data_IF_590227398964
#
_entry.id   IF_590227398964
#
_cell.length_a   1.000
_cell.length_b   1.000
_cell.length_c   1.000
_cell.angle_alpha   90.00
_cell.angle_beta   90.00
_cell.angle_gamma   90.00
#
_symmetry.space_group_name_H-M   'P 1'
#
loop_
_entity.id
_entity.type
_entity.pdbx_description
1 polymer ?
#
# COMPACT_ATOMS: atom_id res chain seq x y z
N UNK A 1 -20.25 30.17 23.38
CA UNK A 1 -20.07 29.45 22.36
C UNK A 1 -19.06 28.41 22.63
N UNK A 2 -19.66 26.94 22.15
CA UNK A 2 -18.58 26.07 21.77
C UNK A 2 -17.65 26.31 20.75
N UNK A 3 -17.26 26.66 20.39
CA UNK A 3 -16.27 26.43 19.46
C UNK A 3 -15.77 25.00 18.86
N UNK A 4 -15.94 24.84 17.33
CA UNK A 4 -16.25 23.64 17.13
C UNK A 4 -14.85 23.09 16.38
N UNK A 5 -14.08 21.90 16.93
CA UNK A 5 -13.07 21.85 17.38
C UNK A 5 -12.48 21.45 16.05
N UNK A 6 -11.38 21.99 15.26
CA UNK A 6 -10.67 22.11 13.95
C UNK A 6 -10.65 20.77 13.38
N UNK A 7 -10.54 19.44 14.33
CA UNK A 7 -10.51 18.07 13.96
C UNK A 7 -11.78 17.21 14.07
N UNK A 8 -13.11 17.85 13.11
CA UNK A 8 -14.06 16.89 13.32
C UNK A 8 -13.62 16.05 11.61
N UNK A 9 -14.13 14.45 12.05
CA UNK A 9 -14.32 13.61 11.12
C UNK A 9 -15.22 14.08 9.58
N UNK A 10 -14.35 14.36 8.41
CA UNK A 10 -15.11 14.78 7.40
C UNK A 10 -15.98 13.75 7.10
N UNK A 11 -16.81 14.07 6.53
CA UNK A 11 -18.03 13.38 5.51
C UNK A 11 -17.47 12.42 4.04
N UNK A 12 -17.77 11.45 4.16
CA UNK A 12 -17.32 11.21 2.35
C UNK A 12 -15.82 10.31 2.59
N UNK A 13 -15.43 10.36 4.02
CA UNK A 13 -14.13 9.35 3.94
C UNK A 13 -14.55 8.27 3.79
N UNK A 14 -13.60 7.23 3.61
CA UNK A 14 -13.55 6.17 3.27
C UNK A 14 -13.61 5.27 4.80
N UNK A 15 -13.59 4.08 4.99
CA UNK A 15 -14.15 3.24 6.15
C UNK A 15 -12.36 3.65 6.56
N UNK A 16 -11.54 3.24 6.37
CA UNK A 16 -9.97 3.52 6.00
C UNK A 16 -9.34 4.94 6.77
N UNK A 17 -9.84 5.65 5.60
CA UNK A 17 -9.69 7.58 6.25
C UNK A 17 -10.72 7.67 7.33
N UNK A 18 -12.07 7.09 7.54
CA UNK A 18 -12.71 7.93 9.29
C UNK A 18 -11.52 7.39 10.15
N UNK A 19 -11.38 6.02 9.79
CA UNK A 19 -10.51 5.34 11.05
C UNK A 19 -9.29 5.74 11.64
N UNK A 20 -8.36 6.76 10.71
CA UNK A 20 -7.14 6.49 10.36
C UNK A 20 -7.40 8.62 11.19
N UNK A 21 -8.48 9.18 10.42
CA UNK A 21 -8.73 11.01 11.04
C UNK A 21 -9.42 10.83 12.96
N UNK A 22 -9.76 9.29 13.06
CA UNK A 22 -10.15 8.93 14.49
C UNK A 22 -9.08 8.60 15.31
N UNK A 23 -8.14 7.99 15.00
CA UNK A 23 -6.76 7.48 15.75
C UNK A 23 -5.56 8.82 15.72
N UNK A 24 -5.66 9.34 14.39
CA UNK A 24 -5.17 10.93 14.49
C UNK A 24 -5.25 11.78 15.35
N UNK A 25 -7.14 12.00 15.82
CA UNK A 25 -7.40 13.04 16.66
C UNK A 25 -7.65 12.36 17.73
N UNK A 26 -7.57 11.12 18.05
CA UNK A 26 -7.25 10.87 19.35
C UNK A 26 -6.18 10.88 19.70
N UNK A 27 -4.97 10.22 18.99
CA UNK A 27 -3.85 10.93 19.40
C UNK A 27 -3.09 12.17 19.50
N UNK A 28 -3.34 13.39 18.85
CA UNK A 28 -3.32 14.52 19.02
C UNK A 28 -3.76 15.20 20.27
N UNK A 29 -5.09 14.73 20.86
CA UNK A 29 -5.83 15.06 21.56
C UNK A 29 -4.93 14.36 23.25
N UNK A 30 -4.71 12.89 23.29
CA UNK A 30 -3.95 12.58 23.89
C UNK A 30 -2.42 13.23 24.66
N UNK A 31 -1.84 13.76 23.71
CA UNK A 31 -0.71 14.46 23.49
C UNK A 31 -0.28 15.68 23.37
N UNK A 32 -2.01 16.57 23.90
CA UNK A 32 -1.88 17.77 24.06
C UNK A 32 -1.71 18.74 22.79
N UNK A 33 -1.86 18.09 21.90
CA UNK A 33 -1.48 18.77 20.45
C UNK A 33 -2.49 19.08 19.51
N UNK A 34 -4.04 19.04 20.20
CA UNK A 34 -5.41 19.33 19.16
C UNK A 34 -6.11 20.77 19.81
N UNK A 35 -5.30 21.37 20.62
CA UNK A 35 -6.09 22.85 21.45
C UNK A 35 -5.52 23.96 20.65
N UNK A 36 -5.23 24.21 19.27
CA UNK A 36 -5.16 25.12 18.46
C UNK A 36 -6.24 25.17 17.02
N UNK A 37 -6.76 26.11 16.89
CA UNK A 37 -7.73 26.46 16.14
C UNK A 37 -7.10 26.65 14.58
N UNK A 38 -5.42 26.33 14.08
CA UNK A 38 -5.32 26.06 12.42
C UNK A 38 -5.49 24.79 12.21
N UNK A 39 -5.39 23.17 12.95
CA UNK A 39 -5.86 21.87 12.42
C UNK A 39 -7.00 21.69 12.16
N UNK A 40 -7.18 21.13 10.81
CA UNK A 40 -8.22 20.59 10.32
C UNK A 40 -7.85 19.18 9.79
N UNK A 41 -9.20 18.53 9.36
CA UNK A 41 -9.23 17.43 8.80
C UNK A 41 -10.07 17.66 7.35
N UNK A 42 -9.34 17.21 6.59
CA UNK A 42 -10.30 17.47 5.05
C UNK A 42 -10.34 15.65 4.23
N UNK A 43 -12.07 15.49 3.44
CA UNK A 43 -11.59 14.38 2.88
C UNK A 43 -10.72 14.61 0.85
N UNK A 44 -10.59 14.00 0.43
CA UNK A 44 -10.09 14.17 -0.64
C UNK A 44 -11.16 15.03 -1.64
N UNK A 45 -12.47 14.85 -1.37
CA UNK A 45 -13.09 15.59 -2.12
C UNK A 45 -13.19 16.87 -1.74
N UNK A 46 -13.42 17.25 -0.69
CA UNK A 46 -13.29 18.53 -0.22
C UNK A 46 -12.24 19.53 -0.59
N UNK A 47 -10.95 18.57 -0.64
CA UNK A 47 -9.35 19.35 -0.77
C UNK A 47 -9.49 19.93 -1.83
N UNK A 48 -10.06 18.79 -3.04
CA UNK A 48 -10.30 18.93 -4.41
C UNK A 48 -11.04 20.70 -5.19
N UNK A 49 -12.37 20.71 -3.97
CA UNK A 49 -13.60 21.29 -4.17
C UNK A 49 -12.53 22.60 -3.48
N UNK A 50 -11.53 22.85 -2.49
CA UNK A 50 -10.98 23.99 -2.84
C UNK A 50 -10.01 24.52 -3.55
N UNK A 51 -9.75 23.45 -4.68
CA UNK A 51 -8.82 24.11 -5.16
C UNK A 51 -7.57 23.33 -5.21
N UNK A 52 -7.21 22.42 -4.83
CA UNK A 52 -5.80 21.82 -4.20
C UNK A 52 -5.33 21.19 -5.24
N UNK A 53 -4.51 20.97 -5.87
CA UNK A 53 -3.65 20.14 -6.59
C UNK A 53 -3.31 19.12 -6.50
N UNK A 54 -2.74 18.86 -5.02
CA UNK A 54 -2.17 17.71 -4.48
C UNK A 54 -2.79 16.79 -3.49
N UNK A 55 -2.21 15.74 -3.34
CA UNK A 55 -3.31 15.02 -1.76
C UNK A 55 -5.20 14.92 -2.25
N UNK A 56 -5.11 15.10 -3.53
CA UNK A 56 -6.31 15.16 -4.13
C UNK A 56 -7.08 12.92 -4.09
N UNK A 57 -6.13 12.53 -4.19
CA UNK A 57 -6.14 10.93 -4.02
C UNK A 57 -5.63 10.45 -3.05
N UNK A 58 -5.81 11.17 -1.74
CA UNK A 58 -5.72 10.35 -0.67
C UNK A 58 -6.69 9.92 0.30
N UNK A 59 -6.41 9.25 1.35
CA UNK A 59 -7.51 8.60 2.13
C UNK A 59 -7.91 9.78 3.03
N UNK A 60 -7.45 11.12 3.71
CA UNK A 60 -7.49 12.09 4.41
C UNK A 60 -6.30 13.03 4.06
N UNK A 61 -7.07 14.45 4.28
CA UNK A 61 -5.77 15.53 4.09
C UNK A 61 -5.71 16.08 5.72
N UNK A 62 -4.56 16.56 6.16
CA UNK A 62 -4.35 17.23 7.62
C UNK A 62 -3.09 18.29 7.30
N UNK A 63 -4.30 19.61 7.67
CA UNK A 63 -4.01 20.93 7.53
C UNK A 63 -3.38 21.42 9.17
N UNK A 64 -2.56 21.67 9.21
CA UNK A 64 -1.54 21.80 10.59
C UNK A 64 -0.96 22.99 10.49
N UNK A 65 -1.36 24.03 9.37
CA UNK A 65 -0.69 25.43 9.43
C UNK A 65 -0.08 26.25 10.42
N UNK A 66 1.26 25.85 11.13
CA UNK A 66 1.82 26.84 12.11
C UNK A 66 1.16 26.00 13.63
N UNK A 67 0.56 25.30 13.46
CA UNK A 67 -0.34 24.31 14.33
C UNK A 67 0.93 23.61 15.66
N UNK A 68 0.81 22.91 16.55
CA UNK A 68 1.44 22.09 17.27
C UNK A 68 1.25 21.07 16.63
N UNK A 69 0.01 19.96 15.86
CA UNK A 69 0.26 18.87 15.33
C UNK A 69 1.41 19.28 14.48
N UNK A 70 1.68 20.10 13.85
CA UNK A 70 3.24 20.19 12.77
C UNK A 70 4.24 19.60 13.02
N UNK A 71 4.68 19.55 14.42
CA UNK A 71 5.40 18.34 15.69
C UNK A 71 5.28 16.97 15.38
N UNK A 72 4.16 16.29 15.22
CA UNK A 72 3.95 14.95 14.15
C UNK A 72 4.03 14.70 13.25
N UNK A 73 3.86 15.77 12.48
CA UNK A 73 3.64 15.76 10.72
C UNK A 73 5.31 16.17 9.88
N UNK A 74 5.75 17.20 10.50
CA UNK A 74 6.99 17.84 9.96
C UNK A 74 8.13 17.40 10.54
N UNK A 75 9.25 16.66 9.65
CA UNK A 75 10.43 15.94 10.07
C UNK A 75 11.49 17.51 10.74
N UNK A 76 10.76 18.49 10.37
CA UNK A 76 12.46 19.64 10.59
C UNK A 76 11.94 20.35 11.97
N UNK A 77 10.71 20.62 12.46
CA UNK A 77 9.90 21.43 13.04
C UNK A 77 9.93 21.58 14.51
N UNK A 78 10.23 20.49 15.26
CA UNK A 78 10.76 20.24 16.52
C UNK A 78 11.71 19.01 17.53
N UNK A 79 12.54 19.12 18.55
CA UNK A 79 12.94 18.11 19.16
C UNK A 79 12.22 16.71 19.68
N UNK A 80 12.23 15.90 19.96
CA UNK A 80 10.90 14.65 19.91
C UNK A 80 9.98 14.58 18.67
N UNK A 81 10.01 15.35 17.63
CA UNK A 81 8.75 14.88 16.76
C UNK A 81 9.20 13.54 15.78
N UNK A 82 10.22 12.60 15.38
CA UNK A 82 10.34 11.83 15.27
C UNK A 82 9.73 10.83 15.91
N UNK A 83 10.04 10.57 17.49
CA UNK A 83 8.99 9.55 18.56
C UNK A 83 7.75 9.39 18.79
N UNK A 84 6.84 11.33 18.20
CA UNK A 84 6.10 11.34 18.37
C UNK A 84 4.82 10.59 16.75
N UNK A 85 5.96 11.07 15.53
CA UNK A 85 5.53 10.26 14.59
C UNK A 85 5.91 8.48 14.23
N UNK A 86 6.66 8.17 15.02
CA UNK A 86 6.65 6.78 14.86
C UNK A 86 5.54 6.51 16.04
N UNK A 87 5.62 6.67 17.16
CA UNK A 87 4.36 6.46 17.89
C UNK A 87 3.17 6.29 16.81
N UNK A 88 2.78 7.70 16.23
CA UNK A 88 1.69 7.78 15.76
C UNK A 88 1.38 6.82 14.40
N UNK A 89 2.66 6.53 13.95
CA UNK A 89 2.54 5.61 12.81
C UNK A 89 2.65 4.31 12.87
N UNK A 90 2.85 3.57 14.45
CA UNK A 90 2.68 2.29 14.69
C UNK A 90 0.95 2.26 15.22
N UNK A 91 0.38 2.88 15.64
CA UNK A 91 -0.70 3.06 15.75
C UNK A 91 -1.66 2.85 14.31
N UNK A 92 -0.93 3.55 13.44
CA UNK A 92 -2.19 3.47 11.90
C UNK A 92 -1.51 2.31 11.32
N UNK A 93 -0.29 1.12 11.61
CA UNK A 93 0.57 0.60 11.31
C UNK A 93 -0.99 -0.67 10.84
N UNK A 94 -1.66 -0.99 11.68
CA UNK A 94 -2.58 -1.74 11.67
C UNK A 94 -3.90 -1.67 10.60
N UNK A 95 -3.91 -0.53 9.69
CA UNK A 95 -4.64 -0.12 9.36
C UNK A 95 -4.17 -0.20 8.01
N UNK A 96 -2.76 -0.59 7.96
CA UNK A 96 -2.21 -0.68 6.12
C UNK A 96 -1.37 0.47 5.87
N UNK A 97 -2.19 2.56 6.73
CA UNK A 97 -2.19 3.05 6.07
C UNK A 97 -0.55 4.06 6.73
N UNK A 98 0.16 5.07 5.98
CA UNK A 98 0.64 5.92 5.77
C UNK A 98 0.51 7.65 5.78
N UNK A 99 1.04 8.08 6.67
CA UNK A 99 1.30 9.79 6.53
C UNK A 99 2.64 10.45 5.76
N UNK A 100 2.14 10.84 4.70
CA UNK A 100 2.88 11.46 4.28
C UNK A 100 2.71 13.22 4.04
N UNK A 101 4.37 14.10 4.52
CA UNK A 101 3.75 15.52 4.60
C UNK A 101 3.91 15.89 2.88
N UNK A 102 2.76 16.52 2.94
CA UNK A 102 2.85 17.01 1.52
C UNK A 102 3.51 18.46 1.36
N UNK A 103 3.02 19.46 2.00
CA UNK A 103 3.91 20.57 2.03
C UNK A 103 4.43 20.87 3.67
N UNK A 104 5.26 21.68 4.06
CA UNK A 104 5.54 21.77 5.39
C UNK A 104 4.14 22.43 5.97
N UNK A 105 2.62 22.78 5.43
CA UNK A 105 1.50 23.45 6.14
C UNK A 105 0.47 21.88 5.95
N UNK A 106 0.62 21.27 5.41
CA UNK A 106 -0.51 19.47 5.15
C UNK A 106 0.14 18.56 5.32
N UNK A 107 -0.20 17.56 5.29
CA UNK A 107 -0.01 15.67 5.38
C UNK A 107 -1.07 15.35 5.06
N UNK A 108 -0.91 14.09 4.07
CA UNK A 108 -1.86 13.02 3.36
C UNK A 108 -1.66 11.92 4.17
N UNK A 109 -2.80 11.07 4.23
CA UNK A 109 -2.56 9.94 4.42
C UNK A 109 -2.95 9.04 3.23
N UNK A 110 -2.40 8.11 3.28
CA UNK A 110 -2.26 7.00 1.97
C UNK A 110 -2.70 5.86 2.58
N UNK A 111 -2.69 4.82 1.65
CA UNK A 111 -2.55 2.98 1.66
C UNK A 111 -0.77 2.97 1.92
N UNK A 112 -0.47 1.88 2.68
CA UNK A 112 1.20 1.83 2.34
C UNK A 112 0.92 0.80 0.77
N UNK A 113 1.99 1.68 -0.35
CA UNK A 113 2.36 0.65 -1.02
C UNK A 113 3.09 -0.34 -1.16
N UNK A 114 3.42 -0.72 -0.17
CA UNK A 114 3.59 -2.40 0.09
C UNK A 114 2.83 -3.09 0.76
N UNK A 115 2.32 -4.23 0.66
CA UNK A 115 1.84 -5.15 1.35
C UNK A 115 2.64 -5.47 2.86
N UNK A 116 2.82 -5.51 3.80
CA UNK A 116 3.62 -5.49 5.07
C UNK A 116 2.76 -6.90 5.22
N UNK A 117 1.65 -7.16 5.11
CA UNK A 117 0.71 -8.42 5.45
C UNK A 117 0.76 -9.30 4.52
N UNK A 118 0.97 -10.43 4.46
CA UNK A 118 1.38 -11.45 3.34
C UNK A 118 -0.10 -12.75 3.82
N UNK A 119 -0.40 -13.22 2.34
CA UNK A 119 -0.93 -14.67 2.54
C UNK A 119 -0.53 -15.23 1.78
N UNK A 120 -1.33 -16.75 1.62
CA UNK A 120 -1.70 -17.88 0.83
C UNK A 120 -2.71 -18.76 0.78
N UNK A 121 -2.67 -19.05 0.02
CA UNK A 121 -4.48 -20.29 -0.63
C UNK A 121 -3.69 -21.54 0.20
N UNK A 122 -4.83 -22.03 1.00
CA UNK A 122 -4.21 -23.23 1.56
C UNK A 122 -4.14 -24.74 0.43
N UNK A 123 -3.20 -25.20 0.72
CA UNK A 123 -2.84 -26.13 -0.67
C UNK A 123 -2.23 -25.54 -1.47
N UNK A 124 -1.37 -24.11 -1.58
CA UNK A 124 -0.42 -23.53 -2.40
C UNK A 124 0.87 -23.14 -1.76
N UNK A 125 1.81 -22.76 -2.53
CA UNK A 125 3.45 -22.34 -1.67
C UNK A 125 3.03 -20.38 -2.10
N UNK A 126 2.63 -20.23 -3.38
CA UNK A 126 2.64 -19.03 -3.47
C UNK A 126 1.98 -17.82 -2.63
N UNK A 127 2.63 -16.82 -2.37
CA UNK A 127 2.40 -16.05 -1.38
C UNK A 127 2.14 -14.45 -1.79
N UNK A 128 0.55 -14.25 -2.11
CA UNK A 128 0.17 -13.20 -2.17
C UNK A 128 0.54 -11.51 -1.01
N UNK A 129 0.77 -10.48 -1.60
CA UNK A 129 0.03 -9.26 -0.50
C UNK A 129 -0.93 -8.85 -0.07
N UNK A 130 -1.41 -8.47 1.38
CA UNK A 130 -2.38 -8.20 1.60
C UNK A 130 -2.20 -6.93 2.27
N UNK A 131 -3.22 -5.66 1.94
CA UNK A 131 -3.09 -4.54 2.31
C UNK A 131 -3.59 -4.39 4.32
N UNK A 132 -4.71 -5.74 4.15
CA UNK A 132 -4.95 -5.77 5.55
C UNK A 132 -5.96 -6.97 5.90
N UNK A 133 -6.35 -7.47 7.00
CA UNK A 133 -7.34 -8.78 7.21
C UNK A 133 -8.51 -8.69 7.77
N UNK A 134 -9.62 -8.71 7.60
CA UNK A 134 -10.59 -8.43 7.72
C UNK A 134 -10.63 -9.71 8.89
N UNK A 135 -12.41 -9.73 10.03
CA UNK A 135 -12.52 -10.71 11.36
C UNK A 135 -12.02 -12.14 10.14
N UNK A 136 -11.77 -13.00 11.22
CA UNK A 136 -11.48 -14.19 10.43
C UNK A 136 -12.52 -15.45 10.25
N UNK A 137 -13.12 -15.80 9.41
CA UNK A 137 -14.07 -16.24 8.84
C UNK A 137 -13.76 -18.11 8.97
N UNK A 138 -14.29 -18.83 10.43
CA UNK A 138 -14.24 -20.22 10.43
C UNK A 138 -12.46 -20.25 10.62
N UNK A 139 -12.26 -19.38 11.57
CA UNK A 139 -10.53 -19.34 11.65
C UNK A 139 -9.89 -18.93 10.69
N UNK A 140 -10.31 -18.94 9.37
CA UNK A 140 -9.01 -18.58 7.93
C UNK A 140 -9.25 -17.41 8.11
N UNK A 141 -7.77 -16.63 7.49
CA UNK A 141 -7.62 -15.37 6.96
C UNK A 141 -8.70 -14.92 6.17
N UNK A 142 -8.93 -13.88 5.87
CA UNK A 142 -9.89 -12.59 5.09
C UNK A 142 -9.67 -11.61 4.78
N UNK A 143 -8.22 -11.94 3.57
CA UNK A 143 -7.31 -10.54 3.13
C UNK A 143 -8.22 -9.52 2.27
N UNK A 144 -7.73 -8.47 2.67
CA UNK A 144 -8.08 -7.05 2.03
C UNK A 144 -7.23 -7.02 1.15
N UNK A 145 -7.55 -6.71 -0.47
CA UNK A 145 -6.25 -6.79 -0.81
C UNK A 145 -6.76 -5.73 -2.21
N UNK A 146 -6.17 -5.21 -3.08
CA UNK A 146 -6.63 -4.27 -4.36
C UNK A 146 -6.74 -5.55 -5.54
N UNK A 147 -6.96 -4.46 -6.38
CA UNK A 147 -7.27 -4.82 -7.77
C UNK A 147 -6.90 -6.12 -8.41
N UNK A 148 -5.52 -5.59 -8.27
CA UNK A 148 -4.05 -6.04 -9.09
C UNK A 148 -3.57 -7.54 -8.14
N UNK A 149 -4.34 -7.75 -6.84
CA UNK A 149 -4.14 -8.62 -6.32
C UNK A 149 -5.06 -9.77 -6.42
N UNK A 150 -6.57 -9.14 -6.37
CA UNK A 150 -7.47 -10.26 -6.91
C UNK A 150 -7.24 -10.87 -8.23
N UNK A 151 -6.39 -10.00 -9.09
CA UNK A 151 -6.62 -10.93 -10.37
C UNK A 151 -5.35 -11.71 -10.36
N UNK A 152 -3.95 -11.15 -9.71
CA UNK A 152 -3.04 -12.11 -9.81
C UNK A 152 -3.30 -13.86 -8.55
N UNK A 153 -4.52 -13.41 -8.09
CA UNK A 153 -5.06 -14.68 -7.10
C UNK A 153 -6.05 -15.37 -8.16
N UNK A 154 -6.75 -14.87 -8.81
CA UNK A 154 -7.35 -15.36 -10.12
C UNK A 154 -6.54 -16.36 -11.10
N UNK A 155 -5.49 -15.77 -11.56
CA UNK A 155 -4.80 -15.90 -12.32
C UNK A 155 -3.71 -17.21 -11.59
N UNK A 156 -3.27 -17.21 -10.82
CA UNK A 156 -2.97 -18.31 -9.81
C UNK A 156 -3.65 -19.45 -9.88
N UNK A 157 -5.35 -19.35 -9.27
CA UNK A 157 -5.41 -20.71 -9.28
C UNK A 157 -6.35 -21.32 -10.30
N UNK A 158 -6.08 -20.20 -11.44
CA UNK A 158 -6.13 -21.06 -12.77
C UNK A 158 -5.10 -21.36 -13.42
N UNK A 159 -3.78 -21.38 -12.77
CA UNK A 159 -2.71 -21.95 -13.53
C UNK A 159 -2.22 -23.56 -12.69
N UNK A 160 -3.17 -23.64 -11.48
CA UNK A 160 -2.98 -24.90 -10.78
C UNK A 160 -4.12 -25.69 -10.80
N UNK A 161 -5.44 -24.98 -10.94
CA UNK A 161 -6.81 -26.15 -10.91
C UNK A 161 -6.91 -26.51 -12.65
N UNK A 162 -6.83 -27.65 -12.80
CA UNK A 162 -7.17 -27.81 -14.18
C UNK A 162 -8.42 -28.43 -14.75
N UNK A 163 -9.35 -28.51 -13.31
CA UNK A 163 -10.64 -28.51 -13.65
C UNK A 163 -11.63 -27.36 -13.63
N UNK A 164 -11.15 -26.78 -13.08
CA UNK A 164 -11.92 -25.22 -12.68
C UNK A 164 -11.56 -24.13 -13.31
N UNK A 165 -12.32 -22.95 -14.22
CA UNK A 165 -11.62 -21.87 -14.89
C UNK A 165 -12.43 -20.46 -14.03
N UNK A 166 -11.66 -19.53 -13.61
CA UNK A 166 -12.02 -18.37 -12.85
C UNK A 166 -12.22 -17.38 -13.98
N UNK A 167 -13.13 -16.51 -14.22
CA UNK A 167 -13.05 -15.58 -15.10
C UNK A 167 -12.92 -13.89 -14.21
N UNK A 168 -12.95 -13.09 -14.39
CA UNK A 168 -13.12 -11.69 -13.55
C UNK A 168 -13.26 -10.43 -14.53
N UNK A 169 -14.58 -9.82 -14.04
CA UNK A 169 -15.24 -8.82 -14.63
C UNK A 169 -15.01 -7.46 -13.90
N UNK A 170 -15.50 -6.81 -14.61
CA UNK A 170 -15.64 -5.86 -13.85
C UNK A 170 -16.73 -4.87 -14.04
N UNK A 171 -17.36 -3.94 -13.12
CA UNK A 171 -18.48 -2.78 -13.55
C UNK A 171 -18.45 -1.74 -12.65
N UNK A 172 -18.46 -0.51 -13.17
CA UNK A 172 -18.36 0.39 -12.05
C UNK A 172 -19.96 0.75 -11.66
N UNK A 173 -20.32 0.42 -10.08
CA UNK A 173 -20.31 0.77 -9.10
C UNK A 173 -20.61 2.44 -8.39
N UNK A 174 -21.90 2.32 -7.53
CA UNK A 174 -21.84 3.73 -6.79
C UNK A 174 -20.50 4.32 -5.76
N UNK A 175 -19.84 2.93 -5.84
CA UNK A 175 -18.67 3.35 -4.38
C UNK A 175 -17.81 3.39 -4.84
N UNK A 176 -17.45 2.53 -6.00
CA UNK A 176 -16.21 2.07 -7.09
C UNK A 176 -16.23 0.65 -7.71
N UNK A 177 -15.33 0.31 -8.54
CA UNK A 177 -16.10 -0.77 -9.51
C UNK A 177 -16.22 -2.31 -8.32
N UNK A 178 -17.07 -2.95 -8.78
CA UNK A 178 -17.96 -4.40 -8.41
C UNK A 178 -17.03 -5.15 -9.73
N UNK A 179 -16.56 -5.75 -8.49
CA UNK A 179 -15.55 -7.30 -9.45
C UNK A 179 -16.60 -8.33 -9.81
N UNK A 180 -16.83 -8.89 -10.59
CA UNK A 180 -17.78 -10.24 -10.59
C UNK A 180 -16.54 -11.58 -10.84
N UNK A 181 -16.65 -12.45 -10.08
CA UNK A 181 -15.88 -13.71 -10.37
C UNK A 181 -16.98 -14.64 -10.55
N UNK A 182 -16.88 -15.33 -12.09
CA UNK A 182 -17.51 -16.79 -12.60
C UNK A 182 -16.76 -17.67 -12.54
N UNK A 183 -16.97 -18.66 -11.68
CA UNK A 183 -16.38 -20.21 -11.75
C UNK A 183 -17.23 -20.58 -13.03
N UNK A 184 -16.25 -21.54 -13.58
CA UNK A 184 -16.50 -22.45 -14.95
C UNK A 184 -15.98 -23.15 -14.70
N UNK A 185 -16.74 -24.22 -14.99
CA UNK A 185 -16.17 -26.01 -15.53
C UNK A 185 -15.69 -26.09 -16.73
N UNK A 186 -13.89 -26.26 -16.50
CA UNK A 186 -13.32 -26.01 -17.58
C UNK A 186 -13.72 -27.13 -19.06
N UNK A 187 -14.34 -28.03 -19.06
CA UNK A 187 -14.66 -29.09 -20.43
C UNK A 187 -15.70 -28.60 -20.82
N UNK A 188 -16.79 -28.14 -20.10
CA UNK A 188 -18.02 -27.94 -20.94
C UNK A 188 -18.09 -26.45 -20.80
N UNK A 189 -17.44 -25.66 -19.90
CA UNK A 189 -17.44 -24.30 -19.51
C UNK A 189 -19.01 -23.49 -19.13
N UNK A 190 -19.90 -24.82 -18.43
CA UNK A 190 -21.15 -24.37 -17.92
C UNK A 190 -20.40 -23.20 -16.49
N UNK A 191 -21.37 -22.39 -15.87
CA UNK A 191 -21.08 -21.52 -14.78
C UNK A 191 -21.68 -22.51 -13.38
N UNK A 192 -20.82 -22.29 -12.90
CA UNK A 192 -20.63 -23.12 -11.68
C UNK A 192 -20.92 -22.51 -10.47
N UNK A 193 -20.63 -21.17 -10.17
CA UNK A 193 -20.44 -20.17 -9.27
C UNK A 193 -20.39 -18.80 -10.12
N UNK A 194 -20.99 -17.49 -9.02
CA UNK A 194 -20.84 -16.28 -9.52
C UNK A 194 -20.86 -15.44 -7.88
N UNK A 195 -19.52 -14.48 -8.01
CA UNK A 195 -19.48 -14.09 -6.83
C UNK A 195 -19.24 -12.88 -7.29
N UNK A 196 -19.63 -11.97 -6.26
CA UNK A 196 -19.31 -10.24 -6.26
C UNK A 196 -18.50 -10.03 -4.89
N UNK A 197 -17.65 -9.06 -5.56
CA UNK A 197 -16.80 -8.46 -4.34
C UNK A 197 -17.35 -7.19 -4.43
N UNK A 198 -17.63 -6.60 -3.76
CA UNK A 198 -17.98 -5.10 -3.02
C UNK A 198 -17.15 -4.42 -2.83
N UNK A 199 -16.49 -3.56 -3.54
CA UNK A 199 -15.01 -2.51 -3.03
C UNK A 199 -15.46 -2.28 -1.62
N UNK A 200 -14.73 -2.67 -0.51
CA UNK A 200 -14.65 -2.26 0.64
C UNK A 200 -14.61 -0.26 0.59
N UNK A 201 -13.58 -0.40 0.05
CA UNK A 201 -13.04 1.35 -0.10
C UNK A 201 -13.00 1.50 -2.21
N UNK A 202 -12.48 2.48 -2.90
CA UNK A 202 -12.75 2.43 -4.29
C UNK A 202 -11.28 1.57 -5.01
N UNK A 203 -10.77 0.98 -4.16
CA UNK A 203 -9.85 0.17 -4.87
C UNK A 203 -9.75 -1.16 -3.83
N UNK A 204 -10.23 -1.46 -2.88
CA UNK A 204 -9.87 -2.93 -1.65
C UNK A 204 -11.24 -3.44 -1.87
N UNK A 205 -10.63 -5.10 -2.17
CA UNK A 205 -11.63 -5.90 -2.13
C UNK A 205 -11.57 -7.02 -0.86
N UNK A 206 -12.53 -7.45 -0.30
CA UNK A 206 -12.41 -8.48 0.64
C UNK A 206 -12.37 -10.01 -0.35
N UNK A 207 -11.60 -11.22 0.54
CA UNK A 207 -11.26 -12.06 -0.57
C UNK A 207 -12.21 -12.98 0.17
N UNK A 208 -13.93 -12.68 0.47
CA UNK A 208 -14.64 -13.92 0.94
C UNK A 208 -14.86 -14.97 -0.30
N UNK A 209 -14.39 -15.53 -0.75
CA UNK A 209 -14.65 -16.39 -1.83
C UNK A 209 -15.18 -18.16 -1.20
N UNK A 210 -15.41 -18.14 -0.43
CA UNK A 210 -15.43 -19.34 0.57
C UNK A 210 -13.75 -20.55 0.08
N UNK A 211 -12.86 -19.83 -0.36
CA UNK A 211 -11.27 -20.48 0.16
C UNK A 211 -10.81 -20.36 1.31
N UNK A 212 -9.98 -21.22 2.16
CA UNK A 212 -9.27 -21.31 2.82
C UNK A 212 -7.91 -20.48 2.67
N UNK A 213 -7.91 -18.98 3.47
CA UNK A 213 -6.39 -18.32 3.50
C UNK A 213 -5.30 -18.67 4.62
N UNK A 214 -4.37 -18.41 4.33
CA UNK A 214 -3.72 -18.58 5.70
C UNK A 214 -2.73 -17.18 5.96
N UNK A 215 -2.74 -16.24 7.42
CA UNK A 215 -1.89 -15.39 7.21
C UNK A 215 -0.55 -15.70 7.13
N UNK A 216 0.56 -15.23 6.24
CA UNK A 216 2.16 -14.99 7.00
C UNK A 216 2.05 -14.02 7.73
N UNK A 217 3.00 -14.34 8.62
CA UNK A 217 4.07 -13.47 9.26
C UNK A 217 4.55 -12.36 8.05
N UNK A 218 4.81 -11.14 8.10
CA UNK A 218 5.29 -10.70 7.49
C UNK A 218 7.26 -11.32 8.14
N UNK A 219 7.61 -12.26 7.16
CA UNK A 219 8.93 -12.94 7.04
C UNK A 219 10.19 -11.51 7.22
N UNK A 220 11.17 -10.83 8.37
CA UNK A 220 11.99 -10.40 8.02
C UNK A 220 12.33 -9.72 6.61
N UNK A 221 11.67 -9.36 5.41
CA UNK A 221 12.18 -9.27 4.43
C UNK A 221 13.34 -10.26 3.79
N UNK A 222 13.07 -11.17 2.81
CA UNK A 222 14.26 -12.29 3.15
C UNK A 222 15.43 -11.25 2.67
N UNK A 223 16.62 -11.10 3.88
CA UNK A 223 17.32 -10.20 3.82
C UNK A 223 17.64 -9.69 2.53
N UNK A 224 17.75 -8.44 2.24
CA UNK A 224 17.91 -8.33 0.67
C UNK A 224 18.83 -8.98 -0.12
N UNK A 225 19.77 -10.00 0.21
CA UNK A 225 20.69 -10.67 -0.71
C UNK A 225 20.22 -11.20 -1.56
N UNK A 226 18.26 -12.04 -1.65
CA UNK A 226 17.88 -12.80 -2.84
C UNK A 226 17.61 -11.64 -4.02
N UNK A 227 17.24 -10.40 -3.46
CA UNK A 227 17.00 -9.64 -4.75
C UNK A 227 17.90 -8.83 -5.03
N UNK A 228 19.40 -8.57 -4.32
CA UNK A 228 20.43 -8.23 -4.77
C UNK A 228 21.19 -8.84 -5.22
N UNK A 229 20.82 -10.59 -5.37
CA UNK A 229 21.99 -11.55 -6.26
C UNK A 229 21.28 -11.27 -7.56
N UNK A 230 19.76 -11.36 -7.50
CA UNK A 230 18.96 -11.10 -9.02
C UNK A 230 19.38 -9.45 -9.53
N UNK A 231 19.22 -9.20 -9.20
CA UNK A 231 19.72 -7.39 -9.49
C UNK A 231 21.21 -7.46 -10.33
N UNK A 232 22.05 -8.14 -9.35
CA UNK A 232 23.41 -8.06 -10.06
C UNK A 232 23.32 -9.54 -11.26
N UNK A 233 22.56 -10.47 -10.84
CA UNK A 233 22.79 -11.11 -12.25
C UNK A 233 22.14 -10.76 -13.20
N UNK A 234 20.77 -9.72 -13.50
CA UNK A 234 20.80 -9.12 -14.56
C UNK A 234 21.47 -7.72 -15.17
N UNK A 235 21.59 -7.11 -14.09
CA UNK A 235 22.73 -6.52 -14.83
C UNK A 235 23.56 -6.90 -15.07
N UNK A 236 24.50 -7.89 -14.83
CA UNK A 236 25.55 -8.65 -15.51
C UNK A 236 25.28 -8.73 -16.97
N UNK A 237 24.19 -9.37 -17.06
CA UNK A 237 23.36 -10.13 -18.48
C UNK A 237 23.64 -8.51 -19.29
N UNK A 238 22.62 -7.56 -18.32
CA UNK A 238 22.56 -6.54 -19.33
C UNK A 238 23.90 -5.60 -19.92
N UNK A 239 25.23 -5.92 -19.24
CA UNK A 239 26.20 -5.44 -19.52
C UNK A 239 26.74 -6.45 -20.56
N UNK A 240 26.65 -7.82 -20.32
CA UNK A 240 27.16 -8.85 -21.30
C UNK A 240 26.64 -8.32 -22.65
N UNK A 241 25.09 -8.33 -22.37
CA UNK A 241 24.52 -7.95 -23.40
C UNK A 241 24.82 -6.47 -24.67
N UNK A 242 25.45 -5.84 -23.65
CA UNK A 242 25.72 -4.42 -24.45
C UNK A 242 27.02 -4.76 -25.28
N UNK A 243 27.62 -5.25 -24.06
CA UNK A 243 29.07 -5.50 -24.67
C UNK A 243 29.26 -6.78 -26.13
N UNK A 244 28.21 -7.69 -26.22
CA UNK A 244 27.94 -8.26 -27.46
C UNK A 244 27.40 -7.50 -28.72
N UNK A 245 27.15 -6.43 -28.41
CA UNK A 245 25.89 -6.02 -29.66
C UNK A 245 26.92 -4.57 -30.38
N UNK A 246 28.14 -4.30 -29.64
CA UNK A 246 29.47 -3.99 -30.25
C UNK A 246 28.48 -2.17 -30.88
N UNK A 247 27.74 -1.67 -30.27
CA UNK A 247 26.89 -0.33 -30.13
C UNK A 247 27.83 0.42 -31.03
N UNK A 248 26.99 0.42 -32.60
CA UNK A 248 28.11 1.45 -33.41
C UNK A 248 27.43 3.22 -32.69
N UNK A 249 28.32 3.81 -31.81
CA UNK A 249 28.04 5.07 -31.21
C UNK A 249 28.77 4.96 -30.02
N UNK A 250 29.36 4.22 -29.15
CA UNK A 250 29.25 4.02 -27.55
C UNK A 250 30.37 4.42 -27.14
N UNK A 251 31.14 6.05 -27.89
CA UNK A 251 32.52 6.45 -27.82
C UNK A 251 32.41 7.66 -26.59
N UNK A 252 31.11 7.51 -25.62
CA UNK A 252 31.24 8.26 -24.56
C UNK A 252 30.32 7.35 -23.29
N UNK A 253 30.26 6.04 -23.09
CA UNK A 253 30.42 5.51 -22.11
C UNK A 253 31.54 5.14 -21.13
N UNK A 254 31.65 6.06 -20.42
CA UNK A 254 33.25 6.27 -19.67
C UNK A 254 32.66 4.97 -18.63
N UNK A 255 33.80 3.28 -19.34
CA UNK A 255 33.50 2.59 -18.98
C UNK A 255 34.34 2.58 -17.09
N UNK A 256 34.89 3.56 -16.81
CA UNK A 256 35.60 3.42 -15.23
C UNK A 256 34.55 4.51 -14.49
N UNK A 257 33.28 4.85 -14.70
CA UNK A 257 32.30 5.73 -14.15
C UNK A 257 31.18 4.57 -13.87
N UNK A 258 31.18 3.35 -15.18
CA UNK A 258 29.85 2.23 -15.01
C UNK A 258 30.05 1.31 -13.83
N UNK A 259 31.75 1.23 -13.79
CA UNK A 259 32.54 -0.07 -13.07
C UNK A 259 32.82 0.42 -11.72
N UNK A 260 32.90 2.13 -11.71
CA UNK A 260 32.71 2.31 -10.24
C UNK A 260 31.68 2.73 -9.52
N UNK A 261 30.54 2.81 -10.30
CA UNK A 261 29.36 2.49 -9.75
C UNK A 261 28.55 1.18 -9.40
N UNK A 262 29.04 0.36 -10.35
CA UNK A 262 28.80 -0.98 -10.00
C UNK A 262 30.20 -1.72 -8.83
N UNK A 263 31.43 -1.03 -8.50
CA UNK A 263 31.89 -1.43 -7.37
C UNK A 263 31.28 -0.90 -6.02
N UNK A 264 30.90 0.51 -6.12
CA UNK A 264 30.30 1.09 -5.07
C UNK A 264 29.22 0.46 -4.29
N UNK A 265 28.02 -0.15 -5.59
CA UNK A 265 26.89 -0.79 -4.95
C UNK A 265 27.54 -2.12 -4.63
N UNK A 266 28.54 -2.87 -5.02
CA UNK A 266 28.85 -3.85 -4.24
C UNK A 266 29.19 -4.13 -3.20
N UNK A 267 29.91 -3.06 -2.92
CA UNK A 267 30.45 -2.59 -1.45
C UNK A 267 29.61 -2.38 -0.52
N UNK A 268 28.82 -1.24 -0.69
CA UNK A 268 27.68 -0.63 -0.14
C UNK A 268 26.78 -2.06 0.64
N UNK A 269 26.56 -2.89 -0.48
CA UNK A 269 26.03 -4.39 -0.04
C UNK A 269 26.63 -5.41 1.07
N UNK A 270 28.18 -5.09 0.80
CA UNK A 270 28.72 -6.04 1.71
C UNK A 270 28.91 -5.47 2.62
N UNK A 271 29.03 -4.32 3.11
CA UNK A 271 28.86 -3.51 4.22
C UNK A 271 27.31 -3.76 5.44
N UNK A 272 26.24 -4.18 4.21
CA UNK A 272 25.07 -4.13 4.74
C UNK A 272 24.91 -5.44 5.57
N UNK A 273 25.94 -6.46 5.57
CA UNK A 273 25.37 -7.82 5.23
C UNK A 273 26.64 -8.18 7.25
N UNK A 274 27.13 -7.13 7.19
CA UNK A 274 28.22 -7.14 8.74
C UNK A 274 27.46 -6.82 9.70
#
# INVERSE_FOLDING_TARGET
MMTTTGWATPEGLSINGQRAAEIIRDFLMDKDLANNAGGQFYSAKQWRERGETYGTESLLVIVHDGDPAATVFNWDESPGGYALREELQSQLDPLGVYFEAGTNWYTTVHYQPFPRKRFDIDGDDHVFGAIAFDRPWNGWAVPIVDEDTVRAVVDRVNSVNDERMLTLSAEHGPVGKILTLTERDRLDNQVLALTELEPIDRHCYRLDLGWTFTERAAEDHPTAAPRATELLTQLRDDVDYLLQRGTPGADTIDVPTFLWVAAWAIQSLRSARS
#
